data_IF_255485682983
#
_entry.id   IF_255485682983
#
_cell.length_a   1.000
_cell.length_b   1.000
_cell.length_c   1.000
_cell.angle_alpha   90.00
_cell.angle_beta   90.00
_cell.angle_gamma   90.00
#
_symmetry.space_group_name_H-M   'P 1'
#
loop_
_entity.id
_entity.type
_entity.pdbx_description
1 polymer ?
#
# COMPACT_ATOMS: atom_id res chain seq x y z
N UNK A 1 -2.21 17.41 -6.11
CA UNK A 1 -2.01 16.56 -7.58
C UNK A 1 -3.29 16.19 -8.63
N UNK A 2 -3.81 15.01 -7.89
CA UNK A 2 -5.24 14.72 -8.32
C UNK A 2 -5.92 15.92 -8.74
N UNK A 3 -6.40 16.78 -8.08
CA UNK A 3 -6.67 18.39 -8.12
C UNK A 3 -6.59 18.81 -9.24
N UNK A 4 -4.82 19.45 -9.09
CA UNK A 4 -4.19 20.18 -9.94
C UNK A 4 -4.42 19.19 -11.71
N UNK A 5 -4.29 17.87 -11.84
CA UNK A 5 -4.06 17.04 -12.66
C UNK A 5 -5.33 16.56 -13.11
N UNK A 6 -6.27 16.75 -12.71
CA UNK A 6 -7.91 15.76 -12.92
C UNK A 6 -7.25 14.27 -12.98
N UNK A 7 -6.42 13.83 -11.80
CA UNK A 7 -5.82 12.84 -12.54
C UNK A 7 -6.78 11.54 -11.33
N UNK A 8 -7.15 10.01 -11.36
CA UNK A 8 -7.47 9.09 -10.77
C UNK A 8 -6.78 8.98 -9.66
N UNK A 9 -6.64 8.79 -8.29
CA UNK A 9 -6.11 8.21 -7.09
C UNK A 9 -6.40 7.01 -6.95
N UNK A 10 -5.58 6.14 -6.63
CA UNK A 10 -5.58 4.76 -6.36
C UNK A 10 -4.58 4.49 -4.82
N UNK A 11 -5.68 4.23 -4.14
CA UNK A 11 -5.02 4.34 -2.64
C UNK A 11 -4.85 3.09 -2.37
N UNK A 12 -3.31 2.54 -2.27
CA UNK A 12 -3.19 0.56 -2.10
C UNK A 12 -2.89 0.83 -1.04
N UNK A 13 -3.24 -0.41 0.47
CA UNK A 13 -2.48 -1.09 1.07
C UNK A 13 -2.25 -1.99 0.70
N UNK A 14 -0.93 -2.79 1.40
CA UNK A 14 -0.63 -4.35 1.09
C UNK A 14 -1.07 -5.16 2.33
N UNK A 15 -1.78 -5.87 2.61
CA UNK A 15 -1.70 -6.40 4.20
C UNK A 15 -1.05 -7.68 4.09
N UNK A 16 -0.25 -8.06 5.09
CA UNK A 16 0.92 -8.91 5.51
C UNK A 16 0.15 -10.67 4.79
N UNK A 17 1.08 -11.55 4.25
CA UNK A 17 0.06 -12.48 3.79
C UNK A 17 -0.46 -13.19 5.01
N UNK A 18 -1.10 -14.20 4.67
CA UNK A 18 -1.42 -14.98 5.98
C UNK A 18 -0.25 -16.00 6.19
N UNK A 19 -0.23 -16.32 7.40
CA UNK A 19 1.55 -17.25 8.42
C UNK A 19 1.38 -18.38 7.93
N UNK A 20 2.70 -18.81 7.08
CA UNK A 20 2.47 -19.94 6.74
C UNK A 20 2.98 -21.13 8.20
N UNK A 21 1.64 -21.80 8.00
CA UNK A 21 1.42 -23.32 9.14
C UNK A 21 2.61 -24.00 8.38
N UNK A 22 3.06 -24.90 9.37
CA UNK A 22 4.14 -25.93 9.47
C UNK A 22 2.87 -27.35 9.39
N UNK A 23 2.78 -28.15 8.24
CA UNK A 23 2.06 -29.20 8.21
C UNK A 23 0.71 -28.84 7.72
N UNK A 24 -0.47 -29.92 7.44
CA UNK A 24 -1.27 -30.69 6.94
C UNK A 24 -2.71 -29.89 7.56
N UNK A 25 -2.41 -29.16 8.53
CA UNK A 25 -3.60 -28.52 9.46
C UNK A 25 -3.98 -26.98 9.03
N UNK A 26 -4.79 -26.73 9.22
CA UNK A 26 -5.39 -25.34 8.89
C UNK A 26 -4.93 -24.34 10.17
N UNK A 27 -4.23 -24.53 10.44
CA UNK A 27 -3.92 -23.58 11.96
C UNK A 27 -5.23 -23.56 12.57
N UNK A 28 -4.69 -22.86 13.65
CA UNK A 28 -5.84 -22.70 15.13
C UNK A 28 -6.61 -21.83 14.46
N UNK A 29 -8.01 -21.98 14.56
CA UNK A 29 -9.36 -21.09 13.64
C UNK A 29 -9.36 -19.73 14.47
N UNK A 30 -9.23 -19.36 15.95
CA UNK A 30 -9.30 -18.16 15.96
C UNK A 30 -7.85 -17.11 15.75
N UNK A 31 -6.82 -17.89 15.20
CA UNK A 31 -5.57 -17.02 14.62
C UNK A 31 -6.37 -16.66 12.75
N UNK A 32 -7.57 -17.27 12.19
CA UNK A 32 -8.03 -17.03 11.10
C UNK A 32 -8.95 -15.72 11.07
N UNK A 33 -9.69 -16.20 12.31
CA UNK A 33 -10.82 -15.37 12.68
C UNK A 33 -10.55 -14.34 13.27
N UNK A 34 -9.03 -14.09 13.92
CA UNK A 34 -8.52 -12.49 13.98
C UNK A 34 -7.71 -11.85 13.09
N UNK A 35 -7.14 -12.62 12.08
CA UNK A 35 -6.85 -12.47 10.69
C UNK A 35 -7.98 -11.68 9.54
N UNK A 36 -8.88 -12.40 9.79
CA UNK A 36 -9.63 -12.02 8.81
C UNK A 36 -10.88 -10.28 9.63
N UNK A 37 -10.93 -10.24 10.79
CA UNK A 37 -11.20 -8.93 11.33
C UNK A 37 -10.32 -7.96 11.49
N UNK A 38 -8.74 -8.01 10.98
CA UNK A 38 -8.13 -7.17 10.98
C UNK A 38 -7.84 -6.56 9.35
N UNK A 39 -8.03 -7.69 8.59
CA UNK A 39 -8.37 -7.35 7.01
C UNK A 39 -9.64 -6.28 6.85
N UNK A 40 -10.59 -6.77 7.63
CA UNK A 40 -11.94 -5.81 7.58
C UNK A 40 -11.86 -4.51 7.91
N UNK A 41 -10.78 -4.54 9.15
CA UNK A 41 -10.34 -3.26 9.77
C UNK A 41 -9.42 -1.98 8.98
N UNK A 42 -8.60 -3.10 7.74
CA UNK A 42 -7.37 -2.07 7.22
C UNK A 42 -8.27 -1.70 6.03
N UNK A 43 -9.46 -2.44 5.24
CA UNK A 43 -10.18 -2.03 4.22
C UNK A 43 -11.17 -1.27 4.29
N UNK A 44 -12.18 -1.65 5.58
CA UNK A 44 -12.90 -0.22 6.49
C UNK A 44 -12.14 1.37 6.29
N UNK A 45 -10.53 0.95 6.72
CA UNK A 45 -9.86 2.32 7.28
C UNK A 45 -9.98 2.82 5.37
N UNK A 46 -9.10 1.75 5.27
CA UNK A 46 -8.73 2.43 3.61
C UNK A 46 -9.96 3.34 2.96
N UNK A 47 -11.07 2.35 2.77
CA UNK A 47 -12.36 3.08 2.41
C UNK A 47 -12.63 4.41 2.40
N UNK A 48 -12.51 4.33 3.68
CA UNK A 48 -12.49 5.85 4.54
C UNK A 48 -11.90 6.99 3.91
N UNK A 49 -10.71 6.49 3.76
CA UNK A 49 -9.90 7.25 3.00
C UNK A 49 -10.26 7.92 1.79
N UNK A 50 -10.41 6.18 0.91
CA UNK A 50 -11.36 6.85 -0.22
C UNK A 50 -12.65 7.88 -0.82
N UNK A 51 -13.40 7.39 0.19
CA UNK A 51 -14.74 8.45 0.52
C UNK A 51 -14.14 9.76 0.74
N UNK A 52 -13.28 10.24 1.72
CA UNK A 52 -12.74 11.68 2.38
C UNK A 52 -12.40 12.14 0.91
N UNK A 53 -11.37 11.66 0.10
CA UNK A 53 -10.82 12.06 -0.85
C UNK A 53 -12.13 12.13 -2.29
N UNK A 54 -13.12 11.25 -2.16
CA UNK A 54 -14.23 11.54 -3.42
C UNK A 54 -15.55 12.21 -2.98
N UNK A 55 -15.33 13.08 -1.74
CA UNK A 55 -16.38 14.16 -0.97
C UNK A 55 -15.63 15.30 -1.28
N UNK A 56 -14.43 15.10 -1.62
CA UNK A 56 -13.40 16.77 -2.31
C UNK A 56 -13.74 16.58 -3.02
N UNK A 57 -14.32 15.80 -3.90
CA UNK A 57 -14.35 15.86 -6.11
C UNK A 57 -12.99 14.99 -6.27
N UNK A 58 -12.52 14.27 -5.67
CA UNK A 58 -11.15 14.13 -6.49
C UNK A 58 -11.59 12.23 -6.24
N UNK A 59 -11.52 12.02 -7.97
CA UNK A 59 -11.59 10.97 -8.52
C UNK A 59 -10.84 9.59 -7.88
N UNK A 60 -10.95 8.84 -6.94
CA UNK A 60 -10.40 7.70 -6.15
C UNK A 60 -11.16 6.25 -5.96
N UNK A 61 -10.26 5.13 -5.35
CA UNK A 61 -10.23 4.07 -5.41
C UNK A 61 -9.67 3.10 -4.11
N UNK A 62 -9.94 2.58 -3.47
CA UNK A 62 -9.55 1.87 -2.44
C UNK A 62 -9.03 0.46 -2.81
N UNK A 63 -7.64 0.09 -2.98
CA UNK A 63 -7.70 -1.20 -3.36
C UNK A 63 -6.74 -1.50 -2.18
N UNK A 64 -7.06 -2.78 -1.31
CA UNK A 64 -6.59 -4.03 -0.59
C UNK A 64 -6.03 -5.42 -0.71
N UNK A 65 -4.48 -5.08 -0.95
CA UNK A 65 -4.48 -6.30 -1.33
C UNK A 65 -3.25 -7.10 -0.60
N UNK A 66 -3.54 -8.60 -0.50
CA UNK A 66 -2.22 -9.52 0.36
C UNK A 66 -0.90 -9.95 -0.70
N UNK A 67 -0.02 -9.83 0.03
CA UNK A 67 1.11 -10.49 -0.47
C UNK A 67 2.28 -9.50 -0.07
N UNK A 68 3.88 -10.12 -0.68
CA UNK A 68 5.39 -9.47 -0.66
C UNK A 68 4.69 -7.84 -0.93
N UNK A 69 4.84 -7.34 0.03
CA UNK A 69 4.60 -5.89 -0.03
C UNK A 69 5.04 -5.40 -1.30
N UNK A 70 6.48 -5.18 -1.91
CA UNK A 70 7.31 -4.89 -3.32
C UNK A 70 6.63 -5.39 -3.80
N UNK A 71 6.60 -6.73 -4.37
CA UNK A 71 6.18 -7.43 -5.33
C UNK A 71 4.43 -6.84 -5.71
N UNK A 72 4.00 -6.63 -4.96
CA UNK A 72 2.21 -6.50 -5.11
C UNK A 72 2.22 -4.95 -5.55
N UNK A 73 2.93 -3.98 -5.00
CA UNK A 73 3.02 -2.78 -5.19
C UNK A 73 3.66 -2.72 -6.83
N UNK A 74 4.61 -2.90 -7.27
CA UNK A 74 4.54 -3.01 -8.52
C UNK A 74 3.91 -3.71 -9.60
N UNK A 75 3.44 -5.11 -9.18
CA UNK A 75 2.27 -5.99 -10.10
C UNK A 75 0.93 -4.56 -10.37
N UNK A 76 0.68 -4.63 -8.91
CA UNK A 76 -0.74 -3.81 -9.45
C UNK A 76 -0.15 -2.34 -9.39
N UNK A 77 0.72 -1.31 -9.79
CA UNK A 77 0.70 0.02 -10.16
C UNK A 77 0.84 -0.15 -11.70
N UNK A 78 1.08 -1.62 -12.56
CA UNK A 78 1.20 -1.99 -13.88
C UNK A 78 -0.06 -2.24 -13.98
N UNK A 79 -0.88 -3.46 -13.46
CA UNK A 79 -2.06 -3.77 -13.62
C UNK A 79 -3.17 -2.72 -13.92
N UNK A 80 -2.76 -1.83 -13.05
CA UNK A 80 -4.05 -0.29 -12.59
C UNK A 80 -3.65 0.65 -13.92
N UNK A 81 -1.88 0.05 -14.55
CA UNK A 81 -1.23 0.97 -15.61
C UNK A 81 -1.59 2.79 -14.90
N UNK A 82 -0.55 3.04 -13.69
CA UNK A 82 -0.36 4.22 -13.24
C UNK A 82 0.34 4.90 -13.81
N UNK A 83 0.52 6.29 -13.68
CA UNK A 83 1.95 6.80 -14.88
C UNK A 83 2.84 7.21 -13.32
N UNK A 84 2.45 7.55 -11.97
CA UNK A 84 3.31 8.04 -10.98
C UNK A 84 2.93 7.07 -9.79
N UNK A 85 3.88 6.39 -9.33
CA UNK A 85 3.71 6.14 -7.55
C UNK A 85 4.09 6.95 -6.65
N UNK A 86 3.01 7.10 -5.62
CA UNK A 86 3.46 8.40 -4.50
C UNK A 86 3.72 7.47 -3.45
N UNK A 87 5.05 7.53 -2.39
CA UNK A 87 5.21 6.84 -1.63
C UNK A 87 5.89 7.79 -0.51
N UNK A 88 5.03 7.76 1.13
CA UNK A 88 5.65 8.51 2.21
C UNK A 88 6.94 7.83 2.15
N UNK A 89 7.54 9.04 3.23
CA UNK A 89 8.76 8.56 3.99
C UNK A 89 8.88 8.66 5.66
N UNK A 90 8.64 7.55 5.90
CA UNK A 90 8.66 7.50 7.27
C UNK A 90 10.03 7.74 8.12
N UNK A 91 9.96 9.16 8.74
CA UNK A 91 11.66 9.41 9.38
C UNK A 91 11.06 8.55 10.92
N UNK A 92 12.69 7.44 11.24
CA UNK A 92 13.08 7.20 11.86
C UNK A 92 14.83 8.31 12.18
N UNK A 93 14.69 9.69 11.91
CA UNK A 93 16.00 10.22 12.75
C UNK A 93 16.89 10.17 11.40
N UNK A 94 17.36 11.31 10.91
CA UNK A 94 18.67 12.19 10.62
C UNK A 94 19.82 10.86 9.49
N UNK A 95 18.98 9.73 8.69
CA UNK A 95 19.90 9.22 7.84
C UNK A 95 20.03 9.35 6.62
N UNK A 96 20.76 9.95 6.10
CA UNK A 96 21.51 9.07 4.27
C UNK A 96 21.32 7.69 3.65
N UNK A 97 21.54 7.15 4.94
CA UNK A 97 21.86 5.74 4.72
C UNK A 97 20.29 5.14 5.10
N UNK A 98 19.10 4.91 5.12
CA UNK A 98 18.15 4.75 5.67
C UNK A 98 17.10 3.72 4.39
N UNK A 99 17.82 4.96 2.66
CA UNK A 99 17.17 4.64 1.58
C UNK A 99 17.62 3.04 1.05
N UNK A 100 18.61 2.52 2.00
CA UNK A 100 18.94 0.77 1.25
C UNK A 100 17.89 0.29 3.16
N UNK A 101 17.23 -0.54 2.26
CA UNK A 101 16.26 -0.95 3.06
C UNK A 101 14.91 -0.73 3.53
N UNK A 102 14.19 0.33 2.70
CA UNK A 102 13.16 0.81 3.16
C UNK A 102 11.91 0.27 2.20
N UNK A 103 10.93 0.44 2.74
CA UNK A 103 9.74 0.29 1.28
C UNK A 103 10.12 1.02 0.24
N UNK A 104 10.38 2.58 0.24
CA UNK A 104 10.32 3.24 -0.50
C UNK A 104 11.62 3.38 -1.60
N UNK A 105 12.89 2.82 -1.22
CA UNK A 105 14.29 2.67 -1.62
C UNK A 105 13.72 1.85 -2.46
N UNK A 106 13.01 0.27 -2.25
CA UNK A 106 12.98 -0.97 -2.88
C UNK A 106 11.89 -0.74 -3.98
N UNK A 107 10.61 0.07 -3.99
CA UNK A 107 9.86 0.52 -4.61
C UNK A 107 11.00 1.46 -5.94
N UNK A 108 11.82 2.18 -5.14
CA UNK A 108 12.74 2.84 -6.62
C UNK A 108 13.60 2.26 -7.41
N UNK A 109 14.01 1.00 -6.74
CA UNK A 109 14.91 0.34 -7.41
C UNK A 109 14.29 -0.38 -8.35
N UNK A 110 13.36 -1.37 -8.16
CA UNK A 110 12.48 -2.03 -8.84
C UNK A 110 11.67 -1.18 -9.78
N UNK A 111 11.23 -0.24 -9.44
CA UNK A 111 9.84 0.85 -10.35
C UNK A 111 10.27 0.79 -12.24
N UNK A 112 9.65 0.66 -12.86
CA UNK A 112 9.51 1.33 -14.08
C UNK A 112 8.90 2.81 -14.88
N UNK A 113 7.53 3.04 -13.06
CA UNK A 113 6.66 4.16 -13.12
C UNK A 113 7.80 5.01 -12.54
N UNK A 114 7.53 6.12 -12.37
CA UNK A 114 7.93 7.39 -11.84
C UNK A 114 7.70 7.11 -10.19
N UNK A 115 8.58 7.69 -9.79
CA UNK A 115 8.17 7.08 -8.04
C UNK A 115 8.90 8.74 -7.33
N UNK A 116 7.70 9.40 -6.92
CA UNK A 116 7.23 10.45 -6.02
C UNK A 116 7.71 10.26 -4.35
N UNK A 117 8.66 10.59 -3.85
CA UNK A 117 8.87 10.41 -2.17
C UNK A 117 8.69 11.44 -1.72
N UNK A 118 7.05 11.63 -0.71
CA UNK A 118 6.76 12.78 -0.06
C UNK A 118 7.35 12.41 1.06
N UNK A 119 8.14 13.66 1.44
CA UNK A 119 8.51 13.48 3.23
C UNK A 119 7.77 14.00 3.85
N UNK A 120 7.56 13.70 5.11
CA UNK A 120 6.89 13.96 6.49
C UNK A 120 7.16 14.97 6.99
N UNK A 121 7.08 16.22 7.42
CA UNK A 121 6.89 17.13 8.01
C UNK A 121 6.75 17.05 9.59
#
# INVERSE_FOLDING_TARGET
MAEAFGSKLWLMHIAAPDPDFVGYDVGPQYIRDSRAEDLRQEHRKLQKYSTALKEKGVVSEGLLVQGATIEMIIEESKKLNVDLIMAGHHQHGFFYNAFVGSVSGEIIKKSKIPVLIVPFA
#
